data_IF_901196867276
#
_entry.id   IF_901196867276
#
_cell.length_a   1.000
_cell.length_b   1.000
_cell.length_c   1.000
_cell.angle_alpha   90.00
_cell.angle_beta   90.00
_cell.angle_gamma   90.00
#
_symmetry.space_group_name_H-M   'P 1'
#
loop_
_entity.id
_entity.type
_entity.pdbx_description
1 polymer ?
#
# COMPACT_ATOMS: atom_id res chain seq x y z
N UNK A 1 -15.94 -18.15 -49.36
CA UNK A 1 -16.18 -19.92 -50.45
C UNK A 1 -16.33 -20.58 -49.19
N UNK A 2 -17.66 -20.91 -48.43
CA UNK A 2 -18.67 -21.98 -48.36
C UNK A 2 -19.74 -21.88 -47.77
N UNK A 3 -21.00 -22.44 -48.91
CA UNK A 3 -22.22 -22.28 -48.50
C UNK A 3 -21.96 -23.25 -47.49
N UNK A 4 -22.85 -23.79 -46.80
CA UNK A 4 -23.53 -24.48 -45.82
C UNK A 4 -24.94 -24.36 -45.78
N UNK A 5 -25.65 -25.13 -46.64
CA UNK A 5 -27.19 -25.24 -45.98
C UNK A 5 -27.48 -26.34 -44.82
N UNK A 6 -27.91 -26.28 -44.38
CA UNK A 6 -28.72 -27.30 -43.43
C UNK A 6 -30.33 -27.27 -43.24
N UNK A 7 -31.10 -27.78 -43.56
CA UNK A 7 -33.02 -27.98 -43.18
C UNK A 7 -33.11 -28.17 -42.24
N UNK A 8 -34.18 -27.71 -41.50
CA UNK A 8 -34.97 -28.77 -40.94
C UNK A 8 -36.31 -28.06 -40.38
N UNK A 9 -37.39 -28.20 -40.96
CA UNK A 9 -38.59 -28.68 -40.57
C UNK A 9 -39.61 -26.91 -39.71
N UNK A 10 -40.66 -26.90 -40.22
CA UNK A 10 -41.91 -27.10 -39.13
C UNK A 10 -42.18 -26.04 -38.35
N UNK A 11 -43.23 -24.79 -39.01
CA UNK A 11 -43.70 -23.71 -38.41
C UNK A 11 -43.83 -23.27 -36.63
N UNK A 12 -42.83 -22.66 -36.77
CA UNK A 12 -43.10 -21.84 -35.58
C UNK A 12 -42.31 -20.36 -35.91
N UNK A 13 -43.19 -19.09 -35.83
CA UNK A 13 -42.34 -17.70 -36.69
C UNK A 13 -40.82 -17.29 -36.17
N UNK A 14 -39.44 -18.64 -36.28
CA UNK A 14 -38.32 -18.55 -35.84
C UNK A 14 -37.21 -18.02 -36.84
N UNK A 15 -36.83 -17.30 -37.08
CA UNK A 15 -35.61 -16.47 -38.09
C UNK A 15 -34.40 -16.91 -37.33
N UNK A 16 -33.93 -17.63 -38.04
CA UNK A 16 -32.50 -18.25 -37.53
C UNK A 16 -31.47 -17.31 -38.25
N UNK A 17 -30.66 -16.16 -37.44
CA UNK A 17 -29.71 -15.83 -37.96
C UNK A 17 -28.21 -16.66 -37.71
N UNK A 18 -27.25 -16.25 -38.59
CA UNK A 18 -26.07 -17.41 -38.74
C UNK A 18 -25.09 -16.12 -38.83
N UNK A 19 -24.48 -15.74 -37.87
CA UNK A 19 -22.77 -14.89 -38.20
C UNK A 19 -21.81 -15.14 -37.40
N UNK A 20 -20.77 -15.00 -38.30
CA UNK A 20 -19.14 -15.35 -37.68
C UNK A 20 -18.21 -13.74 -36.60
N UNK A 21 -17.94 -14.53 -35.94
CA UNK A 21 -17.04 -13.14 -34.88
C UNK A 21 -15.50 -14.08 -34.40
N UNK A 22 -15.08 -13.18 -33.77
CA UNK A 22 -14.13 -13.89 -32.98
C UNK A 22 -14.77 -14.88 -31.58
N UNK A 23 -13.94 -15.61 -31.12
CA UNK A 23 -14.35 -16.57 -30.52
C UNK A 23 -14.42 -15.58 -28.44
N UNK A 24 -13.59 -14.66 -28.56
CA UNK A 24 -14.07 -13.36 -27.73
C UNK A 24 -15.70 -12.92 -27.42
N UNK A 25 -15.65 -12.43 -28.84
CA UNK A 25 -17.38 -11.90 -28.63
C UNK A 25 -18.47 -12.95 -28.51
N UNK A 26 -17.93 -13.87 -29.27
CA UNK A 26 -18.79 -15.11 -28.94
C UNK A 26 -19.30 -15.51 -27.95
N UNK A 27 -18.44 -15.87 -26.82
CA UNK A 27 -18.04 -16.05 -25.30
C UNK A 27 -18.99 -14.60 -24.48
N UNK A 28 -18.36 -13.47 -25.27
CA UNK A 28 -19.69 -12.39 -24.61
C UNK A 28 -21.33 -12.73 -24.53
N UNK A 29 -21.26 -12.60 -26.05
CA UNK A 29 -22.73 -12.38 -26.42
C UNK A 29 -23.37 -13.58 -26.15
N UNK A 30 -22.90 -15.25 -25.90
CA UNK A 30 -24.01 -15.88 -25.00
C UNK A 30 -23.74 -15.93 -23.55
N UNK A 31 -22.85 -15.31 -22.79
CA UNK A 31 -22.89 -14.62 -21.27
C UNK A 31 -23.94 -13.88 -21.20
N UNK A 32 -23.89 -12.95 -22.01
CA UNK A 32 -24.89 -11.23 -22.11
C UNK A 32 -26.69 -12.29 -22.14
N UNK A 33 -26.64 -13.48 -23.38
CA UNK A 33 -28.12 -14.06 -23.61
C UNK A 33 -28.24 -14.53 -22.10
N UNK A 34 -27.35 -15.55 -21.33
CA UNK A 34 -28.16 -16.19 -19.99
C UNK A 34 -28.14 -15.51 -19.23
N UNK A 35 -27.51 -13.57 -19.04
CA UNK A 35 -27.53 -13.02 -17.90
C UNK A 35 -29.28 -12.26 -18.08
N UNK A 36 -29.59 -12.43 -19.19
CA UNK A 36 -30.78 -11.62 -19.80
C UNK A 36 -31.85 -12.78 -19.59
N UNK A 37 -31.55 -13.82 -19.59
CA UNK A 37 -32.88 -14.95 -19.35
C UNK A 37 -32.59 -15.25 -17.59
N UNK A 38 -31.59 -15.22 -17.34
CA UNK A 38 -31.72 -15.67 -15.78
C UNK A 38 -32.66 -14.26 -14.81
N UNK A 39 -32.31 -12.68 -15.38
CA UNK A 39 -32.90 -11.45 -15.08
C UNK A 39 -34.47 -11.84 -15.35
N UNK A 40 -34.75 -12.41 -16.43
CA UNK A 40 -36.06 -12.58 -16.77
C UNK A 40 -36.77 -13.50 -16.03
N UNK A 41 -36.17 -14.80 -15.85
CA UNK A 41 -36.54 -16.05 -14.70
C UNK A 41 -37.15 -15.01 -13.62
N UNK A 42 -36.16 -14.37 -12.78
CA UNK A 42 -35.70 -13.82 -11.57
C UNK A 42 -37.29 -13.06 -11.16
N UNK A 43 -37.62 -11.86 -12.23
CA UNK A 43 -38.54 -11.54 -12.03
C UNK A 43 -39.80 -11.82 -12.82
N UNK A 44 -39.42 -13.15 -13.74
CA UNK A 44 -41.17 -13.74 -13.51
C UNK A 44 -41.50 -14.34 -12.44
N UNK A 45 -40.89 -15.18 -11.49
CA UNK A 45 -40.91 -15.85 -10.13
C UNK A 45 -41.42 -14.47 -8.93
N UNK A 46 -40.77 -13.29 -9.19
CA UNK A 46 -41.42 -12.03 -8.30
C UNK A 46 -42.88 -11.78 -8.26
N UNK A 47 -43.72 -11.98 -9.41
CA UNK A 47 -44.68 -11.21 -9.50
C UNK A 47 -46.09 -12.31 -8.93
N UNK A 48 -45.45 -13.93 -8.84
CA UNK A 48 -46.03 -14.50 -8.07
C UNK A 48 -46.35 -14.90 -5.97
N UNK A 49 -45.07 -14.07 -6.11
CA UNK A 49 -44.53 -13.56 -4.64
C UNK A 49 -44.60 -12.11 -4.30
N UNK A 50 -45.47 -11.96 -4.10
CA UNK A 50 -46.06 -10.52 -2.90
C UNK A 50 -45.43 -10.86 -2.03
N UNK A 51 -44.20 -10.27 -1.18
CA UNK A 51 -43.40 -10.68 0.03
C UNK A 51 -44.65 -10.70 1.16
N UNK A 52 -44.92 -11.77 1.52
CA UNK A 52 -45.00 -11.82 2.72
C UNK A 52 -43.57 -12.03 3.81
N UNK A 53 -43.79 -10.94 4.41
CA UNK A 53 -42.54 -9.98 5.25
C UNK A 53 -41.54 -11.68 5.04
N UNK A 54 -40.35 -11.23 4.49
CA UNK A 54 -38.78 -11.61 4.76
C UNK A 54 -39.02 -12.47 5.61
N UNK A 55 -38.70 -13.97 5.90
CA UNK A 55 -38.63 -14.39 6.89
C UNK A 55 -37.43 -13.77 7.75
N UNK A 56 -37.86 -14.13 8.96
CA UNK A 56 -36.92 -13.40 10.07
C UNK A 56 -35.23 -14.58 9.98
N UNK A 57 -35.13 -15.73 9.42
CA UNK A 57 -34.12 -16.75 8.97
C UNK A 57 -33.56 -15.79 7.69
N UNK A 58 -34.29 -15.56 6.80
CA UNK A 58 -33.55 -14.69 5.54
C UNK A 58 -32.66 -13.63 6.26
N UNK A 59 -33.56 -12.58 6.66
CA UNK A 59 -33.17 -11.40 7.51
C UNK A 59 -31.47 -11.40 7.99
N UNK A 60 -31.94 -12.65 8.83
CA UNK A 60 -30.05 -13.38 9.70
C UNK A 60 -29.16 -13.66 8.74
N UNK A 61 -29.40 -14.54 7.72
CA UNK A 61 -28.52 -14.97 6.73
C UNK A 61 -27.67 -13.48 5.99
N UNK A 62 -28.49 -12.49 5.54
CA UNK A 62 -27.90 -11.07 5.11
C UNK A 62 -27.48 -10.36 5.92
N UNK A 63 -27.39 -10.37 6.86
CA UNK A 63 -26.71 -10.08 8.04
C UNK A 63 -25.28 -10.30 8.68
N UNK A 64 -25.39 -11.85 8.04
CA UNK A 64 -24.36 -12.53 8.87
C UNK A 64 -23.14 -12.34 7.54
N UNK A 65 -23.67 -13.12 6.45
CA UNK A 65 -23.31 -12.41 4.95
C UNK A 65 -22.35 -12.01 4.83
N UNK A 66 -22.68 -10.52 5.08
CA UNK A 66 -22.25 -8.88 5.10
C UNK A 66 -20.79 -8.54 5.64
N UNK A 67 -20.54 -9.75 6.22
CA UNK A 67 -18.98 -9.75 7.12
C UNK A 67 -17.58 -9.87 6.66
N UNK A 68 -17.93 -10.17 5.34
CA UNK A 68 -15.99 -10.42 4.53
C UNK A 68 -15.79 -9.39 3.64
N UNK A 69 -16.49 -8.45 3.17
CA UNK A 69 -16.00 -7.22 1.98
C UNK A 69 -15.36 -5.78 2.52
N UNK A 70 -14.44 -5.66 2.63
CA UNK A 70 -13.62 -4.61 2.73
C UNK A 70 -14.39 -3.59 1.91
N UNK A 71 -14.81 -1.51 2.44
CA UNK A 71 -14.12 -0.93 1.59
C UNK A 71 -14.86 0.53 2.74
N UNK A 72 -13.86 1.52 2.65
CA UNK A 72 -14.36 2.70 2.64
C UNK A 72 -15.80 3.12 2.81
N UNK A 73 -15.91 4.73 3.37
CA UNK A 73 -16.88 5.63 3.20
C UNK A 73 -18.36 5.36 2.74
N UNK A 74 -18.94 5.08 3.85
CA UNK A 74 -20.15 5.70 3.65
C UNK A 74 -20.88 7.05 4.70
N UNK A 75 -21.05 8.00 3.73
CA UNK A 75 -21.94 9.32 4.27
C UNK A 75 -23.10 8.77 5.30
N UNK A 76 -22.61 10.33 6.38
CA UNK A 76 -23.82 11.04 6.68
C UNK A 76 -25.71 11.12 6.41
N UNK A 77 -25.97 10.11 6.39
CA UNK A 77 -28.14 10.69 5.94
C UNK A 77 -28.48 10.99 7.19
N UNK A 78 -28.17 12.07 8.05
CA UNK A 78 -28.74 11.87 9.07
C UNK A 78 -30.63 11.72 8.74
N UNK A 79 -31.23 11.25 9.55
CA UNK A 79 -32.61 11.52 9.36
C UNK A 79 -33.47 11.37 11.19
N UNK A 80 -34.30 12.07 11.13
CA UNK A 80 -34.57 12.67 11.95
C UNK A 80 -35.76 11.67 12.27
N UNK A 81 -35.72 10.74 13.12
CA UNK A 81 -36.80 9.69 13.72
C UNK A 81 -37.23 9.83 14.97
N UNK A 82 -38.56 10.55 14.64
CA UNK A 82 -39.53 10.66 15.70
C UNK A 82 -39.39 9.37 16.98
N UNK A 83 -39.31 9.65 18.27
CA UNK A 83 -39.50 8.67 19.51
C UNK A 83 -40.89 8.58 19.50
N UNK A 84 -41.75 7.34 18.67
CA UNK A 84 -43.15 7.02 19.14
C UNK A 84 -42.70 6.21 20.45
N UNK A 85 -42.76 7.32 21.89
CA UNK A 85 -43.29 6.45 22.68
C UNK A 85 -44.80 6.22 23.02
N UNK A 86 -44.90 4.61 22.86
CA UNK A 86 -45.71 4.07 23.17
C UNK A 86 -46.15 3.12 24.42
N UNK A 87 -47.24 3.65 24.80
CA UNK A 87 -48.06 3.53 25.92
C UNK A 87 -47.99 2.01 26.21
N UNK A 88 -48.29 1.57 27.72
CA UNK A 88 -48.18 0.29 28.64
C UNK A 88 -49.71 -0.02 28.38
N UNK A 89 -50.22 -0.29 27.46
CA UNK A 89 -51.47 -0.92 27.05
C UNK A 89 -51.79 -1.86 27.46
N UNK A 90 -52.04 -3.21 28.76
CA UNK A 90 -51.44 -4.47 28.72
C UNK A 90 -53.46 -4.67 28.39
N UNK A 91 -53.48 -5.07 26.91
CA UNK A 91 -54.82 -6.06 27.13
C UNK A 91 -54.58 -7.47 26.98
N UNK A 92 -55.18 -8.01 28.15
CA UNK A 92 -55.41 -9.78 28.35
C UNK A 92 -55.13 -10.31 27.26
N UNK A 93 -54.51 -11.59 27.00
CA UNK A 93 -55.05 -12.21 25.93
C UNK A 93 -54.49 -13.71 26.33
N UNK A 94 -55.48 -14.48 26.82
CA UNK A 94 -55.51 -15.58 26.46
C UNK A 94 -54.43 -16.79 26.63
N UNK A 95 -54.28 -17.57 28.03
CA UNK A 95 -53.01 -18.45 27.90
C UNK A 95 -53.13 -19.32 26.93
N UNK A 96 -52.04 -18.63 26.16
CA UNK A 96 -51.09 -19.48 24.91
C UNK A 96 -50.23 -20.58 25.56
N UNK A 97 -50.49 -22.36 25.50
CA UNK A 97 -49.61 -23.00 26.08
C UNK A 97 -48.44 -22.86 24.97
N UNK A 98 -47.40 -22.01 25.22
CA UNK A 98 -46.67 -21.72 24.40
C UNK A 98 -45.35 -23.07 25.29
N UNK A 99 -45.14 -24.07 23.81
CA UNK A 99 -44.82 -25.76 24.08
C UNK A 99 -43.99 -25.13 24.48
N UNK A 100 -42.67 -26.20 25.43
CA UNK A 100 -41.68 -26.07 26.23
C UNK A 100 -40.50 -25.71 25.27
N UNK A 101 -40.61 -26.15 24.09
CA UNK A 101 -40.08 -25.75 22.83
C UNK A 101 -39.62 -24.31 22.49
N UNK A 102 -40.56 -23.51 22.54
CA UNK A 102 -40.50 -22.23 22.20
C UNK A 102 -39.88 -21.16 23.24
N UNK A 103 -40.17 -21.90 24.53
CA UNK A 103 -39.48 -21.14 25.71
C UNK A 103 -37.41 -21.40 25.68
N UNK A 104 -37.42 -22.55 25.27
CA UNK A 104 -36.29 -22.91 24.98
C UNK A 104 -35.14 -22.37 24.35
N UNK A 105 -36.10 -22.24 22.87
CA UNK A 105 -35.34 -21.27 21.98
C UNK A 105 -35.32 -20.04 21.94
N UNK A 106 -36.33 -19.11 22.93
CA UNK A 106 -36.03 -17.89 23.48
C UNK A 106 -35.11 -17.47 24.16
N UNK A 107 -34.54 -18.85 25.36
CA UNK A 107 -33.37 -18.67 26.18
C UNK A 107 -32.25 -18.93 25.61
N UNK A 108 -31.62 -20.07 24.38
CA UNK A 108 -31.06 -20.20 24.03
C UNK A 108 -30.29 -18.71 23.23
N UNK A 109 -31.61 -17.75 22.15
CA UNK A 109 -31.49 -16.66 21.49
C UNK A 109 -30.63 -15.46 22.37
N UNK A 110 -31.33 -15.62 24.27
CA UNK A 110 -31.01 -14.41 24.93
C UNK A 110 -29.42 -14.82 25.01
N UNK A 111 -28.79 -16.51 25.41
CA UNK A 111 -27.56 -16.48 25.96
C UNK A 111 -26.55 -16.40 24.90
N UNK A 112 -27.14 -16.65 23.53
CA UNK A 112 -26.14 -16.52 22.39
C UNK A 112 -25.80 -14.78 22.12
N UNK A 113 -27.00 -14.16 22.12
CA UNK A 113 -26.81 -12.43 22.29
C UNK A 113 -25.77 -11.78 23.24
N UNK A 114 -25.92 -12.54 24.53
CA UNK A 114 -25.31 -12.08 26.17
C UNK A 114 -23.93 -13.00 25.59
N UNK A 115 -23.06 -14.11 25.11
CA UNK A 115 -22.64 -14.02 24.74
C UNK A 115 -21.49 -13.15 23.84
N UNK A 116 -21.84 -13.24 22.86
CA UNK A 116 -21.86 -11.90 21.41
C UNK A 116 -21.78 -10.36 22.23
N UNK A 117 -22.69 -9.80 23.07
CA UNK A 117 -22.19 -8.53 24.03
C UNK A 117 -21.02 -8.66 24.58
N UNK A 118 -20.44 -9.95 25.68
CA UNK A 118 -19.27 -10.32 26.14
C UNK A 118 -17.66 -10.33 25.37
N UNK A 119 -18.11 -10.98 24.04
CA UNK A 119 -17.26 -10.81 23.29
C UNK A 119 -16.75 -9.41 22.84
N UNK A 120 -17.86 -8.72 22.17
CA UNK A 120 -17.40 -7.43 21.51
C UNK A 120 -16.95 -6.15 22.94
N UNK A 121 -17.48 -6.21 23.84
CA UNK A 121 -16.83 -6.02 25.35
C UNK A 121 -15.23 -6.58 25.51
N UNK A 122 -15.13 -7.81 25.04
CA UNK A 122 -13.51 -7.73 25.50
C UNK A 122 -12.72 -7.44 24.39
N UNK A 123 -13.38 -7.65 22.84
CA UNK A 123 -12.46 -7.21 22.10
C UNK A 123 -12.30 -5.45 21.76
N UNK A 124 -13.49 -4.75 22.79
CA UNK A 124 -13.61 -3.39 23.32
C UNK A 124 -12.49 -3.14 23.85
N UNK A 125 -12.29 -3.62 25.22
CA UNK A 125 -11.30 -3.72 26.30
C UNK A 125 -9.65 -3.96 25.63
N UNK A 126 -9.56 -5.06 24.74
CA UNK A 126 -8.42 -5.40 24.53
C UNK A 126 -7.59 -4.05 23.47
N UNK A 127 -8.61 -4.02 22.79
CA UNK A 127 -8.31 -2.47 21.97
C UNK A 127 -7.93 -1.14 22.41
N UNK A 128 -8.87 -1.18 23.54
CA UNK A 128 -8.06 0.26 24.47
C UNK A 128 -7.20 -0.23 25.16
N UNK A 129 -6.55 -1.18 25.80
CA UNK A 129 -5.13 -1.86 26.43
C UNK A 129 -3.54 -1.89 25.21
N UNK A 130 -4.28 -2.03 23.70
CA UNK A 130 -3.71 -1.95 23.06
C UNK A 130 -3.63 0.13 22.38
N UNK A 131 -4.50 0.61 22.44
CA UNK A 131 -4.69 1.63 22.25
C UNK A 131 -3.73 2.93 23.83
N UNK A 132 -3.94 2.29 25.01
CA UNK A 132 -3.22 2.38 26.18
C UNK A 132 -1.89 2.71 25.86
N UNK A 133 -1.46 1.64 25.79
CA UNK A 133 0.12 0.96 25.31
C UNK A 133 0.75 2.05 24.91
N UNK A 134 0.15 1.98 23.36
CA UNK A 134 0.41 3.28 22.08
C UNK A 134 0.49 4.55 22.90
N UNK A 135 -0.40 5.18 22.71
CA UNK A 135 -0.18 6.64 23.45
C UNK A 135 0.96 6.32 25.09
N UNK A 136 0.88 5.74 25.45
CA UNK A 136 2.00 5.88 26.31
C UNK A 136 3.21 5.79 25.63
N UNK A 137 3.49 4.94 24.82
CA UNK A 137 5.03 4.58 24.38
C UNK A 137 5.20 6.45 23.39
N UNK A 138 3.64 6.34 22.55
CA UNK A 138 4.18 7.53 22.30
C UNK A 138 4.73 9.27 23.00
N UNK A 139 3.75 9.02 24.17
CA UNK A 139 3.79 10.20 25.04
C UNK A 139 5.42 9.88 26.24
N UNK A 140 6.06 8.89 26.04
CA UNK A 140 7.30 8.60 26.23
C UNK A 140 8.81 8.95 24.86
N UNK A 141 7.94 9.29 23.90
CA UNK A 141 8.93 9.67 22.99
C UNK A 141 8.72 11.03 22.97
N UNK A 142 7.79 11.97 22.75
CA UNK A 142 7.27 13.56 22.58
C UNK A 142 7.31 14.09 23.98
N UNK A 143 7.10 13.32 24.92
CA UNK A 143 7.10 13.93 26.23
C UNK A 143 5.62 14.60 26.74
N UNK A 144 4.41 14.28 25.89
CA UNK A 144 3.38 14.47 26.44
C UNK A 144 1.85 13.91 26.05
N UNK A 145 1.46 13.62 26.80
CA UNK A 145 0.33 12.70 27.01
C UNK A 145 -0.81 12.77 25.41
N UNK A 146 -1.68 12.14 25.27
CA UNK A 146 -2.67 12.41 23.42
C UNK A 146 -3.93 12.23 24.57
N UNK A 147 -4.72 13.62 24.29
CA UNK A 147 -6.03 13.93 24.67
C UNK A 147 -6.74 12.23 24.49
N UNK A 148 -6.68 11.76 23.63
CA UNK A 148 -7.01 10.87 23.28
C UNK A 148 -6.91 9.16 23.70
N UNK A 149 -6.24 9.55 25.24
CA UNK A 149 -5.78 8.21 26.04
C UNK A 149 -7.03 8.08 26.56
N UNK A 150 -7.57 6.80 26.57
CA UNK A 150 -9.14 6.29 27.11
C UNK A 150 -8.28 6.69 28.79
N UNK A 151 -9.27 7.64 29.51
CA UNK A 151 -9.36 7.62 30.84
C UNK A 151 -10.50 7.40 31.58
N UNK A 152 -10.43 6.80 32.38
CA UNK A 152 -12.11 6.36 33.16
C UNK A 152 -12.57 7.30 33.89
N UNK A 153 -13.75 7.83 33.58
CA UNK A 153 -13.94 9.09 34.73
C UNK A 153 -13.23 8.96 35.88
N UNK A 154 -12.88 10.32 36.70
CA UNK A 154 -12.00 10.43 37.57
C UNK A 154 -10.67 10.45 37.77
N UNK A 155 -10.04 9.28 36.69
CA UNK A 155 -8.89 8.99 36.73
C UNK A 155 -7.48 9.91 35.97
N UNK A 156 -6.58 10.35 37.06
CA UNK A 156 -6.19 11.38 36.81
C UNK A 156 -5.08 10.85 36.08
N UNK A 157 -4.55 11.18 34.39
CA UNK A 157 -3.36 11.25 33.55
C UNK A 157 -2.26 10.37 34.06
N UNK A 158 -1.95 9.15 33.40
CA UNK A 158 -0.51 9.00 34.04
C UNK A 158 0.63 9.74 34.00
N UNK A 159 1.80 10.41 34.89
CA UNK A 159 2.55 11.44 34.78
C UNK A 159 3.66 10.43 33.63
N UNK A 160 4.26 11.24 32.56
CA UNK A 160 5.09 10.48 31.56
C UNK A 160 5.96 10.99 31.67
N UNK A 161 6.94 10.39 31.87
CA UNK A 161 8.62 11.08 31.87
C UNK A 161 9.29 10.44 30.59
N UNK A 162 9.31 11.72 29.75
CA UNK A 162 10.42 11.61 28.42
C UNK A 162 10.82 10.54 28.22
N UNK A 163 11.26 9.38 28.02
CA UNK A 163 12.23 8.21 27.64
C UNK A 163 13.32 9.17 27.03
N UNK A 164 14.19 9.58 27.13
CA UNK A 164 15.39 10.21 26.47
C UNK A 164 16.54 8.81 26.40
N UNK A 165 15.91 8.41 25.61
CA UNK A 165 17.39 7.47 25.14
C UNK A 165 18.14 8.34 24.28
N UNK A 166 19.47 7.68 24.73
CA UNK A 166 20.60 8.78 23.66
C UNK A 166 20.50 9.04 22.83
N UNK A 167 19.60 10.53 22.36
CA UNK A 167 19.37 10.74 21.54
C UNK A 167 20.70 11.04 21.17
N UNK A 168 21.48 10.35 20.21
CA UNK A 168 22.28 10.80 18.95
C UNK A 168 21.73 12.20 18.20
N UNK A 169 21.91 13.03 18.49
CA UNK A 169 21.60 14.28 17.67
C UNK A 169 22.12 13.36 16.16
N UNK A 170 21.50 13.01 15.34
CA UNK A 170 21.48 12.09 14.31
C UNK A 170 21.23 13.43 12.76
N UNK A 171 22.58 14.04 12.92
CA UNK A 171 22.83 15.02 11.90
C UNK A 171 22.38 14.83 10.71
N UNK A 172 21.11 15.78 10.22
CA UNK A 172 20.22 15.15 8.71
C UNK A 172 21.74 15.32 7.58
N UNK A 173 22.81 15.61 8.10
CA UNK A 173 23.78 15.22 6.95
C UNK A 173 24.16 13.70 6.95
N UNK A 174 23.81 13.14 8.16
CA UNK A 174 23.79 11.80 8.03
C UNK A 174 22.57 11.04 7.39
N UNK A 175 21.51 11.63 7.03
CA UNK A 175 20.38 10.86 6.34
C UNK A 175 20.48 10.96 4.62
N UNK A 176 21.90 10.40 4.40
CA UNK A 176 22.21 10.44 2.65
C UNK A 176 21.17 8.85 2.05
N UNK A 177 19.95 8.95 1.37
CA UNK A 177 19.68 8.10 1.09
C UNK A 177 20.28 7.02 0.77
N UNK A 178 20.52 5.40 1.22
CA UNK A 178 21.20 4.37 1.31
C UNK A 178 21.73 4.45 -0.69
N UNK A 179 21.35 4.80 -1.69
CA UNK A 179 21.63 4.90 -3.09
C UNK A 179 22.69 6.18 -2.71
N UNK A 180 22.67 7.66 -2.41
CA UNK A 180 23.69 8.18 -2.46
C UNK A 180 24.98 7.88 -1.88
N UNK A 181 25.20 7.03 -0.83
CA UNK A 181 26.39 6.48 -0.27
C UNK A 181 26.88 5.14 -1.40
N UNK A 182 26.40 4.63 -1.77
CA UNK A 182 26.68 3.54 -2.72
C UNK A 182 27.12 4.30 -4.08
N UNK A 183 26.81 5.31 -4.54
CA UNK A 183 27.24 5.97 -5.35
C UNK A 183 28.76 6.67 -5.27
N UNK A 184 28.44 7.62 -4.13
CA UNK A 184 29.97 7.99 -3.71
C UNK A 184 30.79 6.77 -3.90
N UNK A 185 30.86 6.24 -2.69
CA UNK A 185 31.77 4.48 -2.69
C UNK A 185 31.82 4.10 -3.90
N UNK A 186 31.04 4.44 -5.25
CA UNK A 186 31.52 3.77 -6.14
C UNK A 186 32.79 4.67 -7.05
N UNK A 187 32.37 6.46 -6.58
CA UNK A 187 33.06 7.18 -7.14
C UNK A 187 34.37 7.35 -6.83
N UNK A 188 34.33 6.82 -5.16
CA UNK A 188 35.40 6.79 -4.49
C UNK A 188 36.60 5.25 -5.29
N UNK A 189 36.11 4.53 -5.52
CA UNK A 189 36.56 3.15 -6.40
C UNK A 189 36.66 3.65 -7.68
N UNK A 190 36.22 4.18 -8.16
CA UNK A 190 36.56 4.31 -9.88
C UNK A 190 37.83 5.64 -9.73
N UNK A 191 38.01 6.56 -8.90
CA UNK A 191 38.94 7.57 -8.69
C UNK A 191 40.05 6.71 -8.17
N UNK A 192 40.58 5.57 -7.47
CA UNK A 192 41.77 4.44 -7.05
C UNK A 192 41.56 4.40 -8.70
N UNK A 193 41.06 3.84 -9.07
CA UNK A 193 41.24 2.99 -10.38
C UNK A 193 41.63 4.14 -11.98
N UNK A 194 41.31 5.15 -11.84
CA UNK A 194 41.55 6.22 -12.51
C UNK A 194 42.92 6.95 -12.49
N UNK A 195 43.48 6.99 -10.99
CA UNK A 195 44.33 7.42 -10.84
C UNK A 195 45.67 6.48 -11.07
N UNK A 196 45.61 5.08 -10.93
CA UNK A 196 46.73 4.10 -11.39
C UNK A 196 46.83 4.19 -12.81
N UNK A 197 45.47 4.09 -13.60
CA UNK A 197 45.64 4.41 -14.80
C UNK A 197 46.32 6.04 -15.45
N UNK A 198 46.23 6.79 -15.01
CA UNK A 198 46.68 8.54 -14.95
C UNK A 198 48.10 7.97 -14.66
N UNK A 199 48.68 7.30 -13.29
CA UNK A 199 50.04 7.72 -13.06
C UNK A 199 50.81 6.34 -14.56
N UNK A 200 49.89 5.15 -14.91
CA UNK A 200 50.53 4.32 -15.91
C UNK A 200 50.83 4.79 -17.40
N UNK A 201 49.60 5.82 -17.38
CA UNK A 201 49.98 6.69 -18.69
C UNK A 201 50.77 7.94 -18.27
N UNK A 202 51.49 8.53 -17.24
CA UNK A 202 52.30 9.52 -17.32
C UNK A 202 53.62 8.41 -17.42
N UNK A 203 53.49 6.76 -16.92
CA UNK A 203 54.95 6.45 -17.56
C UNK A 203 55.26 6.88 -18.35
N UNK A 204 54.34 5.76 -19.17
CA UNK A 204 54.31 5.41 -21.06
C UNK A 204 54.54 6.54 -21.90
N UNK A 205 54.29 7.84 -20.99
CA UNK A 205 54.60 9.02 -21.98
C UNK A 205 55.85 9.81 -21.54
N UNK A 206 56.37 9.26 -20.72
CA UNK A 206 57.87 10.18 -20.24
C UNK A 206 59.03 8.95 -20.44
N UNK A 207 58.48 8.10 -21.23
CA UNK A 207 58.99 6.92 -21.69
C UNK A 207 60.52 6.92 -22.78
N UNK A 208 62.03 7.06 -22.87
CA UNK A 208 62.44 8.12 -23.81
C UNK A 208 62.79 6.77 -25.01
N UNK A 209 62.70 5.49 -25.08
CA UNK A 209 62.51 4.95 -25.83
C UNK A 209 61.63 4.40 -26.95
N UNK A 210 60.75 5.67 -27.19
CA UNK A 210 59.34 5.84 -28.16
C UNK A 210 59.39 6.24 -29.77
N UNK A 211 59.11 5.79 -30.46
CA UNK A 211 59.06 6.99 -31.56
C UNK A 211 58.25 8.23 -31.36
N UNK A 212 58.87 9.39 -32.13
CA UNK A 212 57.90 10.79 -32.17
C UNK A 212 56.31 10.97 -31.83
N UNK A 213 56.16 10.10 -32.66
CA UNK A 213 54.33 9.72 -33.04
C UNK A 213 53.95 8.95 -32.30
N UNK A 214 54.31 7.57 -31.27
CA UNK A 214 53.88 7.39 -30.01
C UNK A 214 54.13 8.32 -29.00
N UNK A 215 54.78 9.24 -29.03
CA UNK A 215 55.26 9.74 -27.62
C UNK A 215 54.18 10.95 -27.87
N UNK A 216 53.89 11.39 -28.82
CA UNK A 216 52.99 12.68 -28.93
C UNK A 216 51.77 11.51 -28.48
N UNK A 217 51.27 10.65 -28.79
CA UNK A 217 49.80 9.82 -28.75
C UNK A 217 50.17 9.06 -27.26
N UNK A 218 51.24 8.66 -26.25
CA UNK A 218 50.78 8.86 -25.19
C UNK A 218 50.95 9.96 -24.51
N UNK A 219 51.29 11.03 -24.54
CA UNK A 219 51.32 12.38 -24.02
C UNK A 219 49.41 12.47 -24.30
N UNK A 220 49.19 12.64 -25.10
CA UNK A 220 47.48 12.51 -25.20
C UNK A 220 46.53 12.13 -24.60
N UNK A 221 47.18 10.40 -24.69
CA UNK A 221 46.57 9.60 -23.47
C UNK A 221 46.37 10.04 -22.39
N UNK A 222 47.48 10.46 -21.68
CA UNK A 222 47.74 11.01 -20.25
C UNK A 222 47.08 12.01 -20.28
N UNK A 223 47.32 13.20 -20.83
CA UNK A 223 45.80 14.52 -20.66
C UNK A 223 44.87 13.86 -20.73
N UNK A 224 44.08 13.19 -20.93
CA UNK A 224 43.22 12.41 -21.24
C UNK A 224 42.67 11.80 -19.92
N UNK A 225 43.53 10.84 -19.31
CA UNK A 225 43.19 10.20 -18.20
C UNK A 225 43.37 10.90 -17.10
N UNK A 226 44.18 12.35 -16.94
CA UNK A 226 44.06 13.18 -16.01
C UNK A 226 42.56 14.14 -15.86
N UNK A 227 42.21 14.44 -17.28
CA UNK A 227 41.03 15.31 -17.37
C UNK A 227 39.34 14.48 -16.58
N UNK A 228 39.60 13.04 -16.99
CA UNK A 228 39.05 11.96 -16.19
C UNK A 228 38.95 11.91 -14.62
N UNK A 229 40.48 11.81 -14.24
CA UNK A 229 40.65 11.89 -12.91
C UNK A 229 39.75 13.24 -12.15
N UNK A 230 40.10 14.24 -12.83
CA UNK A 230 39.56 15.74 -12.40
C UNK A 230 37.54 15.88 -12.50
N UNK A 231 37.42 15.15 -13.21
CA UNK A 231 35.97 14.57 -13.61
C UNK A 231 35.32 14.00 -12.49
N UNK A 232 36.08 12.78 -12.16
CA UNK A 232 35.85 11.88 -11.05
C UNK A 232 35.32 12.90 -9.72
N UNK A 233 36.86 13.33 -9.69
CA UNK A 233 36.84 14.31 -8.19
C UNK A 233 36.15 15.44 -7.91
N UNK A 234 35.31 15.91 -9.16
CA UNK A 234 34.47 16.75 -8.67
C UNK A 234 33.15 16.51 -8.37
N UNK A 235 32.60 15.03 -9.07
CA UNK A 235 32.21 14.22 -8.62
C UNK A 235 31.94 13.83 -7.18
N UNK A 236 33.02 13.70 -6.82
CA UNK A 236 33.00 13.25 -5.38
C UNK A 236 33.00 14.65 -4.46
N UNK A 237 33.00 15.93 -4.74
CA UNK A 237 33.08 16.84 -3.80
C UNK A 237 31.82 17.66 -4.42
N UNK A 238 31.33 17.37 -5.25
CA UNK A 238 29.45 17.56 -5.38
C UNK A 238 29.15 16.79 -4.29
N UNK A 239 28.98 15.71 -4.45
CA UNK A 239 28.48 15.06 -2.81
C UNK A 239 28.99 15.19 -1.66
N UNK A 240 30.17 15.84 -1.34
CA UNK A 240 30.98 16.14 -0.32
C UNK A 240 30.21 17.73 0.21
N UNK A 241 30.33 18.57 -0.65
CA UNK A 241 29.38 19.98 -0.46
C UNK A 241 27.64 19.60 0.00
N UNK A 242 27.24 18.64 -0.78
CA UNK A 242 26.02 18.26 -0.44
C UNK A 242 25.60 17.72 0.87
N UNK A 243 26.44 17.03 1.12
CA UNK A 243 26.72 16.18 2.61
C UNK A 243 27.21 17.63 3.91
N UNK A 244 27.46 18.62 3.39
CA UNK A 244 27.79 19.94 4.11
C UNK A 244 29.86 19.95 4.65
N UNK A 245 29.98 18.87 3.73
CA UNK A 245 31.76 18.96 4.30
C UNK A 245 32.73 19.46 2.91
N UNK A 246 33.57 20.12 3.38
CA UNK A 246 34.39 20.28 2.61
C UNK A 246 34.91 19.78 1.01
N UNK A 247 35.19 20.42 0.40
CA UNK A 247 35.52 19.53 -1.29
C UNK A 247 36.97 19.37 -0.88
N UNK A 248 37.76 18.41 -1.90
CA UNK A 248 38.82 17.85 -2.00
C UNK A 248 39.62 18.40 -3.08
N UNK A 249 41.30 17.94 -3.01
CA UNK A 249 42.18 18.70 -3.80
C UNK A 249 43.31 17.64 -4.23
N UNK A 250 42.62 16.10 -4.78
CA UNK A 250 43.25 15.31 -4.97
C UNK A 250 44.01 15.23 -6.23
N UNK A 251 43.76 15.45 -7.39
CA UNK A 251 43.98 15.44 -8.77
C UNK A 251 44.36 17.03 -8.91
N UNK A 252 44.17 18.46 -8.49
CA UNK A 252 44.62 19.27 -8.47
C UNK A 252 45.53 19.29 -8.08
N UNK A 253 46.59 18.72 -7.04
CA UNK A 253 47.29 18.81 -6.67
C UNK A 253 48.72 17.98 -7.71
N UNK A 254 47.84 17.09 -8.77
CA UNK A 254 48.97 15.98 -9.03
C UNK A 254 49.08 17.21 -10.66
N UNK A 255 48.28 17.95 -11.14
CA UNK A 255 48.38 18.74 -12.17
C UNK A 255 48.70 19.95 -12.06
N UNK A 256 49.00 20.53 -10.66
CA UNK A 256 50.39 21.88 -10.11
C UNK A 256 51.58 21.40 -10.05
N UNK A 257 51.74 20.09 -9.92
CA UNK A 257 52.88 19.49 -9.98
C UNK A 257 53.37 18.82 -11.77
N UNK A 258 53.57 19.74 -12.15
CA UNK A 258 55.08 20.47 -13.45
C UNK A 258 53.96 20.38 -14.93
N UNK A 259 53.66 20.81 -15.31
CA UNK A 259 53.69 21.40 -16.93
C UNK A 259 54.05 22.52 -17.33
N UNK A 260 55.84 22.60 -17.13
CA UNK A 260 56.13 23.14 -17.94
C UNK A 260 56.98 22.72 -19.27
N UNK A 261 55.77 22.94 -19.71
CA UNK A 261 55.97 22.34 -21.43
C UNK A 261 56.08 23.85 -22.37
N UNK A 262 57.33 23.96 -21.94
CA UNK A 262 58.05 24.87 -23.14
C UNK A 262 57.92 23.69 -24.19
N UNK A 263 57.97 24.63 -25.48
CA UNK A 263 58.61 25.33 -26.32
C UNK A 263 58.70 26.50 -26.19
#
# INVERSE_FOLDING_TARGET
RASVTRRTFGHSGIAVHTWYACPALIKSIWAMAISQHQFYLDRKQSKSKIHAARSLSEIAIDLTETGTLKTSKLANMGSKGKIISGSSGSLLSSGSQESDSSQSAKKDMLAALKSRQEALEETLRQRLDELKKLCLREAELTGKLPREYPLDPGEEPPIVRRRIGTAFKLDEQKILPKGEEAELERLEREFAIQSQITEAARRLASDPNVSKKLKKQRKTSYLNALKKLQEIENAINEYRIKSGKKPTQRASLIIDGKWDLVP
#
